data_IF_866769292659
#
_entry.id   IF_866769292659
#
_cell.length_a   1.000
_cell.length_b   1.000
_cell.length_c   1.000
_cell.angle_alpha   90.00
_cell.angle_beta   90.00
_cell.angle_gamma   90.00
#
_symmetry.space_group_name_H-M   'P 1'
#
loop_
_entity.id
_entity.type
_entity.pdbx_description
1 polymer ?
#
# COMPACT_ATOMS: atom_id res chain seq x y z
N UNK A 1 14.51 -41.68 96.25
CA UNK A 1 13.93 -40.43 96.58
C UNK A 1 14.13 -39.21 95.52
N UNK A 2 13.22 -39.52 94.47
CA UNK A 2 12.84 -38.73 93.40
C UNK A 2 12.90 -37.30 93.46
N UNK A 3 13.55 -36.39 93.15
CA UNK A 3 13.30 -35.05 92.89
C UNK A 3 12.69 -34.61 91.15
N UNK A 4 11.54 -34.13 90.96
CA UNK A 4 11.00 -33.70 90.09
C UNK A 4 11.43 -32.39 89.59
N UNK A 5 11.62 -32.45 88.28
CA UNK A 5 11.90 -30.87 87.80
C UNK A 5 11.26 -30.37 86.56
N UNK A 6 10.65 -29.23 86.99
CA UNK A 6 9.38 -28.73 85.88
C UNK A 6 9.96 -28.59 84.93
N UNK A 7 9.60 -28.48 83.61
CA UNK A 7 9.76 -27.95 82.44
C UNK A 7 8.69 -27.18 82.19
N UNK A 8 8.99 -25.68 81.67
CA UNK A 8 8.55 -23.98 81.08
C UNK A 8 8.68 -24.45 79.88
N UNK A 9 7.63 -24.77 79.61
CA UNK A 9 7.00 -24.53 77.75
C UNK A 9 6.63 -23.13 77.40
N UNK A 10 7.97 -22.87 76.50
CA UNK A 10 7.84 -21.32 75.90
C UNK A 10 6.97 -21.49 74.58
N UNK A 11 6.25 -20.95 74.39
CA UNK A 11 5.59 -20.90 73.03
C UNK A 11 6.12 -19.59 72.22
N UNK A 12 7.05 -19.96 71.39
CA UNK A 12 7.14 -18.85 70.23
C UNK A 12 6.46 -18.92 69.44
N UNK A 13 5.28 -17.64 69.10
CA UNK A 13 4.52 -17.45 68.01
C UNK A 13 5.58 -16.78 67.13
N UNK A 14 5.50 -18.12 65.97
CA UNK A 14 6.23 -17.67 64.42
C UNK A 14 5.09 -16.53 64.02
N UNK A 15 5.08 -15.14 63.95
CA UNK A 15 4.54 -14.27 62.79
C UNK A 15 5.31 -15.12 61.28
N UNK A 16 4.55 -15.21 60.64
CA UNK A 16 4.96 -16.05 59.48
C UNK A 16 4.25 -14.49 58.34
N UNK A 17 5.29 -13.69 58.01
CA UNK A 17 5.05 -12.97 57.09
C UNK A 17 4.74 -13.37 55.96
N UNK A 18 3.75 -13.13 55.54
CA UNK A 18 2.97 -13.36 53.98
C UNK A 18 3.84 -11.94 52.98
N UNK A 19 4.80 -12.44 52.38
CA UNK A 19 5.33 -11.65 51.45
C UNK A 19 4.20 -11.74 50.44
N UNK A 20 3.41 -11.00 50.13
CA UNK A 20 2.03 -10.31 48.77
C UNK A 20 3.07 -10.31 47.85
N UNK A 21 3.89 -11.29 46.93
CA UNK A 21 4.57 -10.94 45.58
C UNK A 21 3.48 -10.46 44.98
N UNK A 22 3.85 -9.20 44.50
CA UNK A 22 2.79 -8.28 43.42
C UNK A 22 1.99 -9.24 42.52
N UNK A 23 1.20 -9.93 42.14
CA UNK A 23 0.73 -10.52 41.04
C UNK A 23 1.03 -9.16 39.79
N UNK A 24 2.31 -10.10 39.06
CA UNK A 24 2.78 -9.33 37.68
C UNK A 24 0.91 -9.80 36.70
N UNK A 25 0.33 -8.31 36.77
CA UNK A 25 -0.61 -8.36 35.64
C UNK A 25 0.42 -8.96 34.25
N UNK A 26 -0.23 -10.14 33.95
CA UNK A 26 0.09 -10.66 32.63
C UNK A 26 0.34 -9.09 31.75
N UNK A 27 1.04 -8.68 31.28
CA UNK A 27 1.38 -7.71 30.14
C UNK A 27 0.01 -8.25 28.95
N UNK A 28 -0.57 -7.19 28.60
CA UNK A 28 -1.55 -7.35 27.52
C UNK A 28 -0.70 -7.29 26.64
N UNK A 29 -1.16 -8.45 25.51
CA UNK A 29 -0.58 -8.77 24.16
C UNK A 29 -1.19 -8.50 23.07
N UNK A 30 -1.40 -7.59 22.57
CA UNK A 30 -2.05 -7.20 21.78
C UNK A 30 -1.52 -7.91 19.87
N UNK A 31 -2.30 -8.57 19.41
CA UNK A 31 -1.40 -9.63 18.03
C UNK A 31 -2.55 -7.80 16.62
N UNK A 32 -1.16 -7.82 15.96
CA UNK A 32 -1.62 -6.86 14.98
C UNK A 32 -1.09 -7.46 13.61
N UNK A 33 -2.24 -7.78 12.72
CA UNK A 33 -2.61 -8.67 11.34
C UNK A 33 -1.53 -7.92 10.36
N UNK A 34 -1.08 -7.99 9.39
CA UNK A 34 -0.66 -7.19 8.16
C UNK A 34 0.54 -8.08 7.13
N UNK A 35 0.24 -7.21 6.19
CA UNK A 35 1.63 -7.98 5.07
C UNK A 35 2.92 -8.05 5.58
N UNK A 36 3.60 -9.23 4.86
CA UNK A 36 4.58 -9.72 5.13
C UNK A 36 5.83 -8.33 4.16
N UNK A 37 6.42 -7.73 4.60
CA UNK A 37 7.02 -6.33 3.53
C UNK A 37 7.68 -5.63 4.41
N UNK A 38 8.36 -4.65 3.80
CA UNK A 38 9.59 -3.85 4.78
C UNK A 38 8.86 -2.76 5.53
N UNK A 39 7.77 -1.99 5.05
CA UNK A 39 6.80 -1.48 6.09
C UNK A 39 6.73 -2.18 7.59
N UNK A 40 5.99 -3.36 7.44
CA UNK A 40 5.86 -4.43 8.80
C UNK A 40 6.47 -4.38 9.38
N UNK A 41 8.07 -4.64 8.82
CA UNK A 41 9.55 -4.83 9.61
C UNK A 41 9.90 -3.62 10.38
N UNK A 42 9.43 -2.15 9.61
CA UNK A 42 9.54 -1.20 10.52
C UNK A 42 8.81 -0.89 10.98
N UNK A 43 7.51 -1.00 11.22
CA UNK A 43 6.43 -1.21 12.12
C UNK A 43 6.97 -1.52 13.38
N UNK A 44 7.45 -2.97 13.60
CA UNK A 44 8.14 -4.22 14.26
C UNK A 44 8.60 -2.85 15.29
N UNK A 45 9.75 -2.48 14.59
CA UNK A 45 10.42 -2.06 15.39
C UNK A 45 10.20 -0.41 15.89
N UNK A 46 9.27 0.08 15.44
CA UNK A 46 8.49 1.35 15.92
C UNK A 46 7.83 0.98 17.25
N UNK A 47 7.06 -0.20 17.05
CA UNK A 47 6.14 -0.80 18.20
C UNK A 47 6.83 -0.90 19.72
N UNK A 48 7.89 -1.13 19.55
CA UNK A 48 9.01 -1.00 20.38
C UNK A 48 8.91 -0.20 21.97
N UNK A 49 8.53 1.34 21.72
CA UNK A 49 8.37 2.20 21.93
C UNK A 49 7.00 1.77 22.34
N UNK A 50 6.10 1.61 22.18
CA UNK A 50 4.80 1.55 22.38
C UNK A 50 5.04 0.35 23.88
N UNK A 51 5.37 -0.94 23.57
CA UNK A 51 5.88 -1.88 24.94
C UNK A 51 6.01 -1.09 25.73
N UNK A 52 7.76 -0.34 25.27
CA UNK A 52 8.47 0.34 26.52
C UNK A 52 7.51 1.34 27.18
N UNK A 53 6.43 2.40 26.52
CA UNK A 53 5.87 3.11 27.40
C UNK A 53 4.47 2.67 28.18
N UNK A 54 4.19 1.15 27.87
CA UNK A 54 2.95 1.05 28.25
C UNK A 54 2.61 -0.04 29.00
N UNK A 55 3.81 -1.52 28.74
CA UNK A 55 4.40 -2.48 29.05
C UNK A 55 3.40 -3.74 28.27
N UNK A 56 2.44 -3.00 26.93
CA UNK A 56 1.67 -3.94 26.13
C UNK A 56 2.20 -4.60 25.13
N UNK A 57 2.52 -5.90 25.27
CA UNK A 57 3.59 -6.83 24.20
C UNK A 57 2.82 -6.76 22.48
N UNK A 58 3.49 -6.35 21.84
CA UNK A 58 3.09 -6.50 20.55
C UNK A 58 3.17 -7.65 20.15
N UNK A 59 2.36 -8.69 19.43
CA UNK A 59 2.79 -9.86 18.89
C UNK A 59 2.28 -9.22 17.08
N UNK A 60 2.85 -9.71 16.24
CA UNK A 60 2.62 -9.58 14.81
C UNK A 60 2.27 -10.94 14.07
N UNK A 61 1.48 -10.65 13.03
CA UNK A 61 0.64 -12.22 12.47
C UNK A 61 1.11 -11.23 10.68
N UNK A 62 2.14 -11.68 10.00
CA UNK A 62 2.08 -11.14 9.22
C UNK A 62 2.43 -12.39 7.63
N UNK A 63 1.13 -11.97 6.74
CA UNK A 63 1.58 -13.04 5.11
C UNK A 63 1.94 -12.43 4.06
N UNK A 64 2.31 -13.18 3.11
CA UNK A 64 2.66 -12.34 1.85
C UNK A 64 1.58 -11.77 1.16
N UNK A 65 1.26 -10.39 0.69
CA UNK A 65 0.25 -9.74 0.22
C UNK A 65 -0.64 -10.57 -0.80
N UNK A 66 0.31 -11.46 -1.81
CA UNK A 66 -0.90 -12.11 -2.80
C UNK A 66 -1.92 -12.98 -1.86
N UNK A 67 -1.49 -13.47 -0.41
CA UNK A 67 -2.23 -14.68 0.28
C UNK A 67 -2.77 -13.79 1.57
N UNK A 68 -2.89 -12.30 1.50
CA UNK A 68 -3.31 -11.62 2.44
C UNK A 68 -5.06 -11.44 2.42
N UNK A 69 -5.22 -11.32 1.39
CA UNK A 69 -6.80 -11.19 1.49
C UNK A 69 -7.43 -11.89 2.33
N UNK A 70 -7.45 -13.31 1.88
CA UNK A 70 -7.76 -14.55 1.44
C UNK A 70 -7.62 -15.23 2.71
N UNK A 71 -6.57 -14.63 3.72
CA UNK A 71 -5.63 -15.37 5.12
C UNK A 71 -6.79 -14.46 6.33
N UNK A 72 -6.90 -12.49 6.28
CA UNK A 72 -7.46 -12.28 6.88
C UNK A 72 -9.17 -11.79 6.76
N UNK A 73 -9.45 -12.01 5.37
CA UNK A 73 -10.51 -11.34 5.42
C UNK A 73 -11.56 -12.86 6.00
N UNK A 74 -10.78 -13.61 5.52
CA UNK A 74 -11.54 -15.16 5.80
C UNK A 74 -11.54 -15.48 7.51
N UNK A 75 -10.39 -14.72 8.44
CA UNK A 75 -10.16 -14.71 9.46
C UNK A 75 -11.37 -13.42 10.18
N UNK A 76 -11.73 -12.36 9.66
CA UNK A 76 -12.79 -11.06 9.83
C UNK A 76 -13.85 -12.01 9.67
N UNK A 77 -14.63 -12.79 8.53
CA UNK A 77 -15.68 -13.14 7.87
C UNK A 77 -16.21 -14.65 9.12
N UNK A 78 -15.25 -14.91 9.47
CA UNK A 78 -15.42 -16.28 11.23
C UNK A 78 -15.11 -15.81 12.02
N UNK A 79 -15.17 -13.95 12.01
CA UNK A 79 -15.30 -13.85 13.58
C UNK A 79 -14.23 -14.45 14.20
N UNK A 80 -12.85 -14.64 13.42
CA UNK A 80 -11.29 -15.36 14.86
C UNK A 80 -11.37 -14.29 15.16
N UNK A 81 -10.53 -15.17 16.54
CA UNK A 81 -9.74 -13.72 17.45
C UNK A 81 -8.17 -13.88 17.53
N UNK A 82 -7.97 -14.37 16.02
CA UNK A 82 -6.71 -13.77 15.91
C UNK A 82 -6.03 -12.78 15.96
N UNK A 83 -6.61 -11.66 14.91
CA UNK A 83 -6.18 -10.39 15.13
C UNK A 83 -7.12 -9.19 16.07
N UNK A 84 -6.61 -8.58 16.61
CA UNK A 84 -6.90 -7.45 17.59
C UNK A 84 -6.88 -6.03 16.85
N UNK A 85 -5.95 -5.56 16.13
CA UNK A 85 -5.50 -4.87 15.14
C UNK A 85 -5.48 -5.61 14.03
N UNK A 86 -5.65 -4.85 12.60
CA UNK A 86 -5.15 -4.89 11.32
C UNK A 86 -5.22 -3.72 10.69
N UNK A 87 -3.99 -3.66 9.42
CA UNK A 87 -3.81 -3.13 8.76
C UNK A 87 -3.92 -3.61 7.56
N UNK A 88 -5.43 -2.63 7.03
CA UNK A 88 -6.32 -3.14 6.27
C UNK A 88 -6.23 -2.19 4.77
N UNK A 89 -6.22 -2.87 3.73
CA UNK A 89 -6.21 -1.77 1.94
C UNK A 89 -7.83 -1.14 2.16
N UNK A 90 -7.85 0.26 1.42
CA UNK A 90 -8.78 1.06 0.88
C UNK A 90 -10.12 -0.15 0.55
N UNK A 91 -10.08 -1.16 -0.53
CA UNK A 91 -10.76 -1.89 -1.27
C UNK A 91 -11.18 -3.19 -0.28
N UNK A 92 -11.11 -2.88 1.46
CA UNK A 92 -11.60 -3.70 1.88
C UNK A 92 -12.40 -3.06 3.16
N UNK A 93 -12.26 -1.60 3.13
CA UNK A 93 -12.85 -1.03 4.29
C UNK A 93 -14.22 -1.09 4.54
N UNK A 94 -15.42 -0.88 3.00
CA UNK A 94 -16.35 -0.72 3.38
C UNK A 94 -17.29 -2.08 3.18
N UNK A 95 -16.65 -3.15 2.55
CA UNK A 95 -16.99 -4.45 3.24
C UNK A 95 -16.83 -5.26 4.63
N UNK A 96 -15.56 -4.48 5.01
CA UNK A 96 -15.51 -4.84 6.62
C UNK A 96 -16.27 -3.88 7.19
N UNK A 97 -16.88 -2.00 7.29
CA UNK A 97 -17.61 -1.76 8.32
C UNK A 97 -18.83 -2.10 7.94
N UNK A 98 -19.77 -2.44 6.80
CA UNK A 98 -21.21 -2.94 6.64
C UNK A 98 -21.56 -4.03 7.82
N UNK A 99 -20.37 -5.66 7.28
CA UNK A 99 -20.19 -6.36 8.02
C UNK A 99 -20.17 -6.60 9.78
N UNK A 100 -19.44 -5.40 10.14
CA UNK A 100 -19.51 -5.48 11.66
C UNK A 100 -18.13 -5.32 11.47
N UNK A 101 -16.97 -5.98 10.59
CA UNK A 101 -15.71 -6.63 11.60
C UNK A 101 -15.02 -5.72 12.55
N UNK A 102 -15.00 -3.79 11.78
CA UNK A 102 -14.44 -2.67 12.66
C UNK A 102 -15.15 -2.39 13.47
N UNK A 103 -14.52 -1.59 14.58
CA UNK A 103 -15.01 -0.91 15.62
C UNK A 103 -14.90 0.85 14.87
N UNK A 104 -16.34 1.02 14.61
CA UNK A 104 -16.53 2.55 14.44
C UNK A 104 -15.80 3.27 15.47
N UNK A 105 -14.61 4.76 14.81
CA UNK A 105 -13.32 5.37 15.73
C UNK A 105 -14.09 6.72 15.86
N UNK A 106 -15.38 7.60 15.49
CA UNK A 106 -15.52 8.99 15.95
C UNK A 106 -15.69 9.36 17.31
N UNK A 107 -16.26 8.40 18.29
CA UNK A 107 -16.49 8.76 19.51
C UNK A 107 -15.31 8.59 20.29
N UNK A 108 -14.30 7.69 19.52
CA UNK A 108 -13.01 7.55 20.40
C UNK A 108 -12.31 8.72 19.61
N UNK A 109 -12.23 9.10 18.88
CA UNK A 109 -11.17 10.15 18.53
C UNK A 109 -11.71 11.43 18.70
N UNK A 110 -12.69 11.80 18.57
CA UNK A 110 -13.68 12.91 19.72
C UNK A 110 -12.91 12.71 20.96
N UNK A 111 -13.28 12.26 21.43
CA UNK A 111 -12.68 11.66 23.09
C UNK A 111 -11.11 12.32 23.10
N UNK A 112 -10.32 11.54 22.10
CA UNK A 112 -8.85 11.71 22.41
C UNK A 112 -8.28 12.84 21.78
N UNK A 113 -9.06 13.51 21.12
CA UNK A 113 -8.88 15.03 20.25
C UNK A 113 -8.11 14.63 18.72
N UNK A 114 -8.07 13.05 18.28
CA UNK A 114 -7.21 13.27 17.11
C UNK A 114 -8.09 13.66 15.85
N UNK A 115 -7.79 14.54 15.21
CA UNK A 115 -8.62 14.78 14.11
C UNK A 115 -8.23 14.65 12.77
N UNK A 116 -9.47 13.96 12.16
CA UNK A 116 -9.43 13.51 10.65
C UNK A 116 -8.40 14.68 9.87
N UNK A 117 -9.10 16.02 9.62
CA UNK A 117 -8.02 17.00 8.89
C UNK A 117 -6.67 17.06 9.33
N UNK A 118 -5.82 16.19 10.20
CA UNK A 118 -4.50 16.13 10.62
C UNK A 118 -4.06 15.62 9.32
N UNK A 119 -4.99 14.62 8.63
CA UNK A 119 -4.10 13.54 7.78
C UNK A 119 -4.34 14.17 6.43
N UNK A 120 -3.26 13.48 5.33
CA UNK A 120 -3.54 13.66 4.38
C UNK A 120 -5.18 13.52 3.86
N UNK A 121 -5.93 14.43 2.63
CA UNK A 121 -7.46 13.72 2.59
C UNK A 121 -7.49 12.63 2.03
N UNK A 122 -6.76 12.69 0.99
CA UNK A 122 -6.80 11.24 0.28
C UNK A 122 -6.80 9.85 1.16
N UNK A 123 -5.93 9.93 1.95
CA UNK A 123 -5.63 8.60 2.99
C UNK A 123 -6.85 9.23 4.02
N UNK A 124 -7.74 9.95 4.30
CA UNK A 124 -8.94 9.82 5.08
C UNK A 124 -9.70 8.93 4.48
N UNK A 125 -10.11 9.92 3.44
CA UNK A 125 -10.68 9.17 2.19
C UNK A 125 -10.57 7.90 2.01
N UNK A 126 -9.27 7.36 1.53
CA UNK A 126 -9.34 6.32 0.85
C UNK A 126 -9.63 5.25 2.24
N UNK A 127 -8.74 5.44 3.22
CA UNK A 127 -8.05 4.50 4.35
C UNK A 127 -9.23 4.21 5.58
N UNK A 128 -10.28 5.43 6.07
CA UNK A 128 -10.27 5.90 6.90
C UNK A 128 -12.70 5.25 7.09
N UNK A 129 -12.93 6.26 5.78
CA UNK A 129 -14.35 6.96 5.95
C UNK A 129 -14.86 5.53 4.98
N UNK A 130 -15.96 5.14 5.34
CA UNK A 130 -17.02 4.81 5.34
C UNK A 130 -18.75 4.72 5.35
N UNK A 131 -19.46 5.17 4.67
CA UNK A 131 -19.11 5.44 3.28
C UNK A 131 -18.22 6.47 2.65
N UNK A 132 -17.72 6.33 1.37
CA UNK A 132 -16.59 7.37 1.12
C UNK A 132 -17.35 8.89 1.18
N UNK A 133 -16.49 9.79 1.43
CA UNK A 133 -17.15 11.35 1.70
C UNK A 133 -17.60 11.26 2.71
N UNK A 134 -17.96 10.81 4.20
CA UNK A 134 -18.30 10.76 4.96
C UNK A 134 -17.81 10.95 6.28
N UNK A 135 -17.97 11.54 7.22
CA UNK A 135 -17.04 11.64 8.29
C UNK A 135 -17.54 10.57 9.69
N UNK A 136 -17.62 9.30 8.69
CA UNK A 136 -17.81 7.71 9.26
C UNK A 136 -16.13 7.06 9.09
N UNK A 137 -15.44 6.96 10.46
CA UNK A 137 -14.11 6.53 10.72
C UNK A 137 -13.83 5.57 10.79
N UNK A 138 -13.16 4.33 10.11
CA UNK A 138 -13.20 3.12 10.47
C UNK A 138 -11.85 2.06 10.83
N UNK A 139 -11.15 3.29 10.43
CA UNK A 139 -9.45 2.94 10.62
C UNK A 139 -8.93 4.29 10.92
N UNK A 140 -7.43 4.37 11.65
CA UNK A 140 -6.53 5.72 11.18
C UNK A 140 -5.92 4.95 10.06
N UNK A 141 -5.90 6.25 9.13
CA UNK A 141 -4.05 6.53 8.30
C UNK A 141 -2.94 5.61 9.32
N UNK A 142 -2.48 4.99 8.49
CA UNK A 142 -1.38 4.32 8.71
C UNK A 142 -0.62 4.34 7.74
N UNK A 143 -0.30 4.36 6.74
CA UNK A 143 0.30 3.92 5.55
C UNK A 143 -0.13 4.65 4.58
N UNK A 144 0.58 6.02 3.72
CA UNK A 144 0.91 6.18 2.89
C UNK A 144 1.32 5.80 1.41
N UNK A 145 0.54 5.49 0.30
CA UNK A 145 1.46 4.59 -0.69
C UNK A 145 0.83 5.21 -2.05
N UNK A 146 1.31 4.91 -3.00
CA UNK A 146 0.96 5.14 -4.31
C UNK A 146 1.99 4.58 -5.91
N UNK A 147 1.68 4.49 -6.45
CA UNK A 147 2.19 4.07 -7.61
C UNK A 147 3.55 5.13 -8.23
N UNK A 148 4.21 4.80 -8.46
CA UNK A 148 5.22 5.64 -8.93
C UNK A 148 6.15 4.79 -9.75
N UNK A 149 7.55 5.65 -10.05
CA UNK A 149 8.66 4.94 -10.45
C UNK A 149 9.78 5.19 -10.75
N UNK A 150 10.94 4.50 -10.80
CA UNK A 150 12.18 3.92 -10.44
C UNK A 150 12.87 4.04 -11.91
N UNK A 151 14.20 4.79 -11.92
CA UNK A 151 14.71 3.97 -13.06
C UNK A 151 16.53 4.75 -12.93
N UNK A 152 17.21 3.99 -13.52
CA UNK A 152 18.99 3.89 -13.84
C UNK A 152 18.58 4.89 -14.03
N UNK A 153 19.61 5.87 -12.98
CA UNK A 153 20.13 7.26 -12.83
C UNK A 153 21.36 7.70 -13.80
N UNK A 154 22.19 6.38 -13.01
CA UNK A 154 23.40 6.22 -13.65
C UNK A 154 23.57 5.82 -15.15
N UNK A 155 22.68 5.31 -15.84
CA UNK A 155 21.95 4.88 -17.25
C UNK A 155 22.27 6.28 -17.63
N UNK A 156 21.30 7.11 -17.21
CA UNK A 156 20.43 7.96 -17.64
C UNK A 156 21.66 9.68 -18.09
N UNK A 157 22.71 9.60 -16.53
CA UNK A 157 23.55 10.28 -16.62
C UNK A 157 24.55 9.71 -17.89
N UNK A 158 25.02 8.55 -18.16
CA UNK A 158 26.00 8.54 -19.39
C UNK A 158 26.18 9.63 -20.23
N UNK A 159 27.51 10.13 -20.42
CA UNK A 159 27.70 11.11 -21.91
C UNK A 159 27.15 10.25 -22.85
N UNK A 160 27.75 9.38 -23.53
CA UNK A 160 26.86 8.76 -24.65
C UNK A 160 25.39 8.15 -24.74
N UNK A 161 25.27 8.06 -23.78
CA UNK A 161 23.21 7.61 -23.90
C UNK A 161 22.98 9.20 -23.69
N UNK A 162 23.15 10.13 -23.16
CA UNK A 162 22.59 11.48 -23.26
C UNK A 162 22.80 11.74 -24.63
N UNK A 163 24.05 11.94 -25.46
CA UNK A 163 24.49 12.13 -26.64
C UNK A 163 23.31 11.27 -27.86
N UNK A 164 23.59 9.99 -27.75
CA UNK A 164 22.33 9.20 -28.56
C UNK A 164 21.26 9.58 -28.20
N UNK A 165 20.85 9.67 -27.14
CA UNK A 165 19.08 10.02 -27.11
C UNK A 165 18.80 11.64 -27.34
N UNK A 166 19.82 12.33 -26.89
CA UNK A 166 19.12 14.00 -27.71
C UNK A 166 19.36 14.06 -29.40
N UNK A 167 20.09 13.39 -29.80
CA UNK A 167 20.24 12.94 -31.65
C UNK A 167 18.83 12.56 -32.02
N UNK A 168 18.66 11.34 -30.89
CA UNK A 168 17.28 10.26 -31.64
C UNK A 168 15.78 11.30 -31.60
N UNK A 169 15.70 11.97 -29.88
CA UNK A 169 14.58 12.78 -29.80
C UNK A 169 14.26 13.92 -29.71
N UNK A 170 15.61 15.04 -29.62
CA UNK A 170 15.52 16.14 -29.89
C UNK A 170 15.59 17.08 -28.19
N UNK A 171 15.49 15.85 -27.41
CA UNK A 171 15.62 16.17 -25.74
C UNK A 171 16.94 15.26 -24.89
N UNK A 172 17.20 15.98 -23.82
CA UNK A 172 18.07 15.12 -22.54
C UNK A 172 16.97 13.84 -22.01
N UNK A 173 17.81 12.80 -21.65
CA UNK A 173 17.62 11.73 -21.27
C UNK A 173 17.35 12.21 -19.99
N UNK A 174 16.40 12.22 -19.35
CA UNK A 174 16.17 12.78 -18.00
C UNK A 174 14.57 11.80 -17.50
N UNK A 175 14.19 12.15 -16.22
CA UNK A 175 12.84 11.28 -15.52
C UNK A 175 11.79 11.96 -16.43
N UNK A 176 11.05 11.29 -17.13
CA UNK A 176 9.74 11.31 -18.11
C UNK A 176 8.96 11.78 -17.33
N UNK A 177 8.28 13.14 -17.93
CA UNK A 177 6.97 14.10 -17.36
C UNK A 177 5.61 13.78 -18.43
N UNK A 178 5.74 13.22 -19.37
CA UNK A 178 4.53 12.20 -20.15
C UNK A 178 5.04 11.31 -20.61
N UNK A 179 3.95 10.27 -20.80
CA UNK A 179 3.88 8.85 -20.95
C UNK A 179 4.54 8.64 -22.77
N UNK A 180 4.09 9.78 -23.41
CA UNK A 180 4.77 9.43 -24.34
C UNK A 180 6.82 9.82 -24.72
N UNK A 181 7.18 10.40 -23.74
CA UNK A 181 8.73 10.65 -23.43
C UNK A 181 9.12 9.26 -22.01
N UNK A 182 8.14 8.42 -21.58
CA UNK A 182 8.07 7.61 -20.73
C UNK A 182 8.32 6.45 -21.96
N UNK A 183 7.55 6.35 -23.06
CA UNK A 183 7.65 5.35 -24.02
C UNK A 183 8.73 5.48 -24.87
N UNK A 184 9.36 6.65 -25.14
CA UNK A 184 10.52 7.01 -25.57
C UNK A 184 11.52 6.42 -25.23
N UNK A 185 11.82 6.89 -23.56
CA UNK A 185 12.81 6.25 -23.06
C UNK A 185 12.83 4.42 -23.06
N UNK A 186 11.62 4.18 -22.57
CA UNK A 186 11.61 2.56 -22.61
C UNK A 186 12.27 1.92 -24.15
N UNK A 187 11.65 2.21 -25.34
CA UNK A 187 12.01 2.11 -26.67
C UNK A 187 13.37 2.57 -27.02
N UNK A 188 14.20 3.71 -26.28
CA UNK A 188 15.62 3.31 -26.07
C UNK A 188 16.47 2.77 -25.85
N UNK A 189 16.14 2.08 -24.76
CA UNK A 189 16.61 0.94 -23.62
C UNK A 189 16.48 -0.41 -24.28
N UNK A 190 15.43 -0.25 -25.16
CA UNK A 190 14.78 -1.99 -24.94
C UNK A 190 15.72 -2.52 -25.82
N UNK A 191 16.20 -3.64 -25.45
CA UNK A 191 17.64 -4.75 -25.88
C UNK A 191 18.76 -4.11 -26.49
N UNK A 192 19.02 -3.32 -25.88
CA UNK A 192 20.46 -2.74 -25.76
C UNK A 192 21.51 -3.28 -24.74
N UNK A 193 22.50 -3.21 -25.36
CA UNK A 193 23.69 -3.76 -24.49
C UNK A 193 24.54 -2.53 -23.83
N UNK A 194 24.42 -2.81 -22.04
CA UNK A 194 24.73 -1.87 -21.07
C UNK A 194 25.99 -2.67 -20.62
N UNK A 195 26.92 -2.18 -19.86
CA UNK A 195 27.83 -3.10 -19.49
C UNK A 195 27.70 -4.69 -19.73
N UNK A 196 27.88 -5.22 -21.25
CA UNK A 196 28.08 -6.65 -21.55
C UNK A 196 26.50 -7.49 -20.97
N UNK A 197 25.44 -6.39 -21.25
CA UNK A 197 23.87 -6.97 -20.68
C UNK A 197 23.27 -6.83 -21.60
N UNK A 198 22.20 -7.60 -21.86
CA UNK A 198 21.31 -6.65 -22.46
C UNK A 198 20.10 -6.34 -21.83
N UNK A 199 19.18 -4.87 -21.69
CA UNK A 199 18.92 -4.25 -21.03
C UNK A 199 17.20 -4.01 -21.63
N UNK A 200 16.32 -3.70 -21.00
CA UNK A 200 15.27 -3.50 -21.41
C UNK A 200 14.26 -2.36 -20.71
N UNK A 201 13.58 -2.07 -21.79
CA UNK A 201 13.11 0.25 -21.78
C UNK A 201 12.37 -0.07 -20.10
N UNK A 202 10.95 -1.40 -19.88
CA UNK A 202 10.64 -1.17 -18.14
C UNK A 202 10.31 -2.19 -17.46
N UNK A 203 10.01 -2.32 -16.72
CA UNK A 203 8.92 -3.21 -15.93
C UNK A 203 7.89 -2.79 -15.34
N UNK A 204 6.52 -3.12 -15.96
CA UNK A 204 5.08 -2.94 -15.39
C UNK A 204 4.22 -3.79 -15.10
N UNK A 205 2.99 -4.10 -14.29
CA UNK A 205 2.84 -4.95 -13.54
C UNK A 205 1.45 -5.91 -15.13
N UNK A 206 1.76 -7.22 -14.63
CA UNK A 206 1.36 -7.96 -15.55
C UNK A 206 0.68 -9.53 -14.91
N UNK A 207 0.62 -9.57 -13.69
CA UNK A 207 0.17 -10.40 -12.77
C UNK A 207 -1.25 -10.68 -12.73
N UNK A 208 -2.08 -11.84 -13.02
CA UNK A 208 -3.38 -11.88 -12.95
C UNK A 208 -3.73 -12.54 -10.99
N UNK A 209 -3.24 -12.87 -10.76
CA UNK A 209 -3.44 -14.23 -9.46
C UNK A 209 -4.12 -13.16 -8.41
N UNK A 210 -3.88 -11.74 -8.22
CA UNK A 210 -4.44 -10.83 -7.29
C UNK A 210 -4.34 -9.57 -7.17
N UNK A 211 -3.94 -8.31 -7.91
CA UNK A 211 -4.47 -7.17 -8.56
C UNK A 211 -3.32 -6.66 -9.11
N UNK A 212 -2.47 -7.14 -9.66
CA UNK A 212 -1.43 -6.64 -10.35
C UNK A 212 -1.51 -5.88 -11.60
N UNK A 213 -2.05 -6.34 -12.63
CA UNK A 213 -2.29 -6.25 -13.89
C UNK A 213 -3.28 -4.71 -13.26
N UNK A 214 -4.48 -4.52 -12.80
CA UNK A 214 -5.28 -3.79 -12.73
C UNK A 214 -4.92 -2.44 -11.76
N UNK A 215 -3.68 -2.43 -10.90
CA UNK A 215 -3.21 -1.35 -10.51
C UNK A 215 -2.18 -1.08 -11.39
N UNK A 216 -1.71 -1.71 -12.35
CA UNK A 216 -0.80 -0.93 -13.26
C UNK A 216 -1.44 -0.48 -14.55
N UNK A 217 -2.98 -0.91 -14.70
CA UNK A 217 -3.02 -0.41 -15.64
C UNK A 217 -3.99 0.33 -15.35
N UNK A 218 -4.99 0.69 -13.95
CA UNK A 218 -5.50 1.73 -13.95
C UNK A 218 -4.75 3.11 -13.67
N UNK A 219 -3.48 3.02 -13.42
CA UNK A 219 -2.84 3.73 -13.02
C UNK A 219 -2.20 4.45 -14.14
N UNK A 220 -2.45 4.11 -15.48
CA UNK A 220 -2.22 4.68 -17.07
C UNK A 220 -3.38 5.41 -16.77
N UNK A 221 -4.78 4.78 -17.18
CA UNK A 221 -6.22 4.58 -17.52
C UNK A 221 -6.61 6.28 -16.70
N UNK A 222 -6.33 6.31 -15.80
CA UNK A 222 -6.62 7.15 -14.92
C UNK A 222 -5.75 8.72 -15.59
N UNK A 223 -4.74 8.66 -16.17
CA UNK A 223 -4.59 10.00 -16.85
C UNK A 223 -5.28 9.90 -18.54
N UNK A 224 -5.62 8.80 -18.77
CA UNK A 224 -6.38 9.17 -19.93
C UNK A 224 -7.42 9.68 -19.85
N UNK A 225 -8.21 9.58 -18.69
CA UNK A 225 -9.04 10.13 -18.51
C UNK A 225 -10.70 9.01 -17.86
N UNK A 226 -10.09 7.58 -17.78
CA UNK A 226 -10.92 7.01 -17.50
C UNK A 226 -11.62 7.31 -15.84
N UNK A 227 -12.94 6.72 -15.78
CA UNK A 227 -13.47 6.72 -14.59
C UNK A 227 -14.44 5.15 -14.39
N UNK A 228 -14.70 4.98 -13.08
CA UNK A 228 -15.27 3.94 -13.12
C UNK A 228 -16.77 3.86 -13.05
N UNK A 229 -17.59 4.89 -13.25
CA UNK A 229 -19.13 5.26 -13.64
C UNK A 229 -18.83 6.98 -13.94
N UNK A 230 -20.34 7.05 -14.46
CA UNK A 230 -20.60 8.77 -14.06
C UNK A 230 -20.71 9.32 -12.91
N UNK A 231 -20.31 10.36 -12.66
CA UNK A 231 -19.96 10.99 -11.57
C UNK A 231 -20.90 11.38 -10.88
N UNK A 232 -22.15 11.70 -12.00
CA UNK A 232 -23.28 12.66 -11.53
C UNK A 232 -24.27 11.30 -11.81
N UNK A 233 -23.83 10.54 -12.22
CA UNK A 233 -24.79 9.52 -11.99
C UNK A 233 -24.26 8.07 -11.75
N UNK A 234 -24.01 7.35 -10.22
CA UNK A 234 -23.63 6.41 -9.75
C UNK A 234 -24.08 4.88 -10.32
N UNK A 235 -23.41 4.19 -10.91
CA UNK A 235 -22.94 3.10 -11.57
C UNK A 235 -23.08 2.49 -13.33
N UNK A 236 -23.68 4.26 -13.57
CA UNK A 236 -23.50 3.96 -14.96
C UNK A 236 -22.08 4.24 -15.84
N UNK A 237 -22.01 3.04 -16.53
CA UNK A 237 -20.69 2.77 -16.85
C UNK A 237 -19.99 2.82 -18.19
N UNK A 238 -21.08 3.24 -19.21
CA UNK A 238 -21.01 3.29 -20.41
C UNK A 238 -20.57 4.24 -20.75
N UNK A 239 -19.82 4.79 -21.47
CA UNK A 239 -18.90 5.60 -21.69
C UNK A 239 -18.24 6.33 -20.94
N UNK A 240 -17.75 5.74 -19.66
CA UNK A 240 -16.85 5.66 -18.60
C UNK A 240 -16.20 5.31 -18.79
N UNK A 241 -16.08 3.75 -18.14
CA UNK A 241 -14.96 2.92 -18.30
C UNK A 241 -14.59 2.19 -19.75
N UNK A 242 -15.16 2.39 -20.60
CA UNK A 242 -15.05 1.83 -22.01
C UNK A 242 -15.09 3.01 -23.01
N UNK A 243 -14.79 4.36 -22.31
CA UNK A 243 -14.43 5.80 -23.09
C UNK A 243 -13.60 5.52 -24.16
N UNK A 244 -13.96 6.17 -25.30
CA UNK A 244 -12.67 6.13 -26.48
C UNK A 244 -11.06 6.55 -25.76
N UNK A 245 -11.27 7.48 -24.66
CA UNK A 245 -9.59 7.86 -24.08
C UNK A 245 -9.36 6.80 -23.36
N UNK A 246 -10.22 6.10 -22.77
CA UNK A 246 -9.76 4.91 -21.89
C UNK A 246 -9.07 3.98 -22.80
N UNK A 247 -9.89 3.43 -23.97
CA UNK A 247 -9.46 2.78 -24.72
C UNK A 247 -7.81 2.80 -25.49
N UNK A 248 -7.73 4.37 -25.64
CA UNK A 248 -5.97 4.81 -25.84
C UNK A 248 -5.28 4.36 -24.70
N UNK A 249 -6.14 4.61 -23.46
CA UNK A 249 -4.87 4.28 -22.36
C UNK A 249 -4.69 2.81 -22.39
N UNK A 250 -5.46 1.60 -22.67
CA UNK A 250 -5.57 0.42 -22.50
C UNK A 250 -4.89 -0.27 -23.68
N UNK A 251 -4.62 0.42 -24.68
CA UNK A 251 -3.69 0.33 -26.16
C UNK A 251 -1.96 0.58 -25.98
N UNK A 252 -2.17 1.65 -25.15
CA UNK A 252 -0.88 2.16 -24.39
C UNK A 252 -0.16 1.10 -23.86
N UNK A 253 -0.88 1.14 -22.87
CA UNK A 253 -0.36 -0.11 -21.70
C UNK A 253 0.10 -1.52 -22.68
N UNK A 254 -0.87 -1.81 -23.26
CA UNK A 254 -0.68 -3.19 -24.01
C UNK A 254 0.65 -2.52 -24.93
N UNK A 255 0.77 -1.47 -25.92
CA UNK A 255 2.25 -1.00 -26.54
C UNK A 255 3.29 -1.25 -25.66
N UNK A 256 3.39 -0.72 -24.05
CA UNK A 256 4.27 -0.32 -23.63
C UNK A 256 4.80 -1.88 -23.17
N UNK A 257 3.71 -2.64 -22.69
CA UNK A 257 4.06 -4.54 -22.71
C UNK A 257 4.81 -4.99 -23.59
N UNK A 258 4.86 -4.85 -24.99
CA UNK A 258 4.79 -5.43 -25.95
C UNK A 258 5.98 -4.99 -26.45
N UNK A 259 6.34 -3.79 -26.47
CA UNK A 259 8.19 -3.10 -27.27
C UNK A 259 8.59 -3.49 -26.00
N UNK A 260 8.38 -3.15 -25.00
CA UNK A 260 9.72 -2.89 -23.77
C UNK A 260 10.19 -3.45 -22.69
N UNK A 261 9.42 -4.77 -22.44
CA UNK A 261 9.42 -5.25 -21.30
C UNK A 261 10.26 -6.30 -21.64
N UNK A 262 11.20 -7.20 -20.67
CA UNK A 262 11.90 -8.44 -20.87
C UNK A 262 11.13 -9.16 -21.40
N UNK A 263 11.55 -10.29 -21.77
CA UNK A 263 11.16 -11.68 -22.02
C UNK A 263 10.69 -12.18 -20.79
N UNK A 264 9.19 -13.29 -20.75
CA UNK A 264 9.05 -13.73 -19.22
C UNK A 264 8.06 -12.78 -18.76
N UNK A 265 7.81 -11.71 -18.86
CA UNK A 265 7.32 -10.66 -18.15
C UNK A 265 5.41 -10.89 -17.84
N UNK A 266 5.33 -12.29 -18.16
CA UNK A 266 3.30 -12.33 -18.28
C UNK A 266 3.12 -12.44 -17.08
N UNK A 267 3.90 -12.19 -15.79
CA UNK A 267 3.32 -12.63 -14.31
C UNK A 267 4.32 -11.60 -13.60
N UNK A 268 4.09 -10.46 -13.65
CA UNK A 268 4.96 -9.11 -12.80
C UNK A 268 4.02 -8.55 -11.70
N UNK A 269 4.35 -8.31 -10.74
CA UNK A 269 4.02 -7.71 -9.45
C UNK A 269 4.70 -7.00 -9.21
N UNK A 270 5.28 -6.41 -7.77
CA UNK A 270 5.84 -5.78 -7.15
C UNK A 270 6.90 -6.12 -6.97
N UNK A 271 7.35 -8.22 -6.23
CA UNK A 271 8.37 -8.46 -6.06
C UNK A 271 9.28 -8.95 -7.93
N UNK A 272 8.98 -9.41 -8.56
CA UNK A 272 9.42 -9.83 -9.49
C UNK A 272 9.77 -7.82 -10.59
N UNK A 273 8.75 -6.78 -10.32
CA UNK A 273 9.46 -5.59 -10.98
C UNK A 273 10.39 -5.32 -10.13
N UNK A 274 10.29 -5.10 -8.65
CA UNK A 274 12.14 -4.82 -7.92
C UNK A 274 12.83 -6.16 -8.28
N UNK A 275 12.98 -7.35 -8.49
CA UNK A 275 13.90 -7.46 -8.63
C UNK A 275 14.38 -7.74 -10.40
N UNK A 276 13.47 -7.52 -10.89
CA UNK A 276 13.98 -6.79 -12.60
C UNK A 276 15.24 -6.03 -12.75
N UNK A 277 14.71 -4.55 -11.76
CA UNK A 277 14.99 -3.71 -11.74
C UNK A 277 16.67 -4.12 -10.64
N UNK A 278 17.01 -4.24 -9.58
CA UNK A 278 17.76 -5.14 -8.84
C UNK A 278 18.64 -5.48 -9.38
N UNK A 279 18.39 -6.64 -10.52
CA UNK A 279 19.33 -7.33 -11.47
C UNK A 279 19.70 -6.38 -12.70
N UNK A 280 19.86 -5.52 -12.46
CA UNK A 280 19.90 -4.36 -13.63
C UNK A 280 19.34 -5.27 -15.09
N UNK A 281 17.81 -5.75 -15.19
CA UNK A 281 17.54 -5.97 -16.68
C UNK A 281 16.72 -4.50 -17.22
N UNK A 282 16.05 -3.96 -16.58
CA UNK A 282 15.52 -2.84 -17.11
C UNK A 282 16.13 -1.27 -16.49
N UNK A 283 15.95 -0.59 -17.49
CA UNK A 283 16.39 0.82 -17.30
C UNK A 283 14.77 2.10 -16.38
N UNK A 284 13.69 1.26 -16.35
CA UNK A 284 12.83 1.77 -15.34
C UNK A 284 11.97 1.07 -14.77
N UNK A 285 11.25 0.96 -13.71
CA UNK A 285 10.42 0.08 -13.36
C UNK A 285 8.84 1.00 -12.58
N UNK A 286 7.99 0.23 -12.97
CA UNK A 286 6.91 0.81 -12.20
C UNK A 286 6.75 0.04 -11.12
N UNK A 287 6.45 0.75 -9.77
CA UNK A 287 6.10 -0.04 -8.48
C UNK A 287 5.49 0.66 -7.40
N UNK A 288 5.23 0.19 -6.33
CA UNK A 288 4.64 1.25 -5.25
C UNK A 288 5.99 1.89 -3.93
N UNK A 289 5.52 2.58 -4.26
CA UNK A 289 6.94 3.46 -3.14
C UNK A 289 7.32 2.89 -2.23
N UNK A 290 6.37 2.12 -1.41
CA UNK A 290 6.99 1.09 -0.19
C UNK A 290 8.05 0.46 -0.50
N UNK A 291 8.63 0.27 -1.98
CA UNK A 291 9.83 -0.41 -2.47
C UNK A 291 10.65 0.26 -2.67
N UNK A 292 10.29 1.71 -2.57
CA UNK A 292 11.73 2.14 -3.12
C UNK A 292 12.85 2.67 -1.71
N UNK A 293 12.80 2.34 -0.69
CA UNK A 293 13.31 2.31 0.67
C UNK A 293 14.45 1.34 0.68
N UNK A 294 13.84 0.09 0.18
CA UNK A 294 15.00 -1.36 0.13
C UNK A 294 15.50 -0.68 -1.34
N UNK A 295 14.89 -0.30 -2.37
CA UNK A 295 15.67 -0.40 -3.49
C UNK A 295 16.71 0.55 -3.63
N UNK A 296 16.59 1.88 -2.83
CA UNK A 296 17.66 2.56 -2.61
C UNK A 296 19.25 2.43 -1.45
N UNK A 297 18.68 0.79 -1.00
CA UNK A 297 19.69 0.83 -0.17
C UNK A 297 20.07 -0.77 -0.75
N UNK A 298 20.07 -1.30 -1.95
CA UNK A 298 20.55 -1.99 -2.69
C UNK A 298 21.80 -1.67 -2.88
N UNK A 299 23.10 -2.43 -2.94
CA UNK A 299 24.26 -2.46 -3.13
C UNK A 299 25.01 -2.75 -4.43
N UNK A 300 23.37 -2.90 -5.65
CA UNK A 300 24.23 -2.94 -6.89
C UNK A 300 23.41 -1.36 -7.48
N UNK A 301 22.41 -1.15 -7.44
CA UNK A 301 21.27 -0.58 -7.89
C UNK A 301 20.84 0.68 -7.14
N UNK A 302 21.41 0.62 -5.67
CA UNK A 302 20.61 2.09 -4.79
C UNK A 302 22.25 2.85 -5.12
N UNK A 303 21.78 4.14 -3.75
CA UNK A 303 22.25 5.02 -3.93
C UNK A 303 22.44 6.12 -5.10
N UNK A 304 23.56 6.54 -5.50
CA UNK A 304 23.49 7.36 -6.32
C UNK A 304 23.31 7.53 -8.21
N UNK A 305 22.57 5.46 -7.78
CA UNK A 305 22.54 4.98 -8.96
C UNK A 305 21.31 5.02 -9.59
N UNK A 306 19.99 5.19 -8.43
CA UNK A 306 18.66 5.26 -8.90
C UNK A 306 18.32 6.59 -8.74
N UNK A 307 17.22 6.94 -9.40
CA UNK A 307 16.12 7.92 -9.51
C UNK A 307 14.97 7.50 -9.13
N UNK A 308 13.83 8.30 -8.67
CA UNK A 308 12.26 8.55 -7.87
C UNK A 308 11.81 9.21 -8.99
N UNK A 309 10.81 8.79 -9.72
CA UNK A 309 9.71 10.22 -10.28
C UNK A 309 7.99 10.06 -10.24
N UNK A 310 7.18 10.39 -10.07
CA UNK A 310 5.65 10.22 -9.98
C UNK A 310 5.26 10.20 -11.47
N UNK A 311 4.08 9.23 -10.94
CA UNK A 311 3.39 8.64 -12.32
C UNK A 311 3.77 9.60 -13.66
N UNK A 312 4.16 9.59 -14.63
CA UNK A 312 3.61 10.52 -15.86
C UNK A 312 2.43 11.49 -16.17
N UNK A 313 2.29 12.26 -16.71
CA UNK A 313 1.02 12.87 -17.28
C UNK A 313 0.68 12.76 -18.75
N UNK A 314 -0.76 12.21 -19.10
CA UNK A 314 -1.56 13.06 -20.23
C UNK A 314 -2.41 13.91 -20.18
N UNK A 315 -3.81 13.66 -20.52
CA UNK A 315 -4.72 14.75 -20.19
C UNK A 315 -4.99 14.71 -19.14
N UNK A 316 -4.72 13.78 -18.23
CA UNK A 316 -4.80 14.19 -16.58
C UNK A 316 -3.59 13.96 -16.35
N UNK A 317 -3.27 13.75 -14.62
CA UNK A 317 -2.00 13.25 -13.74
C UNK A 317 -2.58 13.06 -12.41
N UNK A 318 -2.87 11.74 -12.59
CA UNK A 318 -2.86 11.05 -11.37
C UNK A 318 -2.16 9.86 -11.32
N UNK A 319 -1.87 9.36 -10.35
CA UNK A 319 -1.42 7.91 -9.93
C UNK A 319 -2.50 6.90 -9.12
N UNK A 320 -2.44 6.06 -8.86
CA UNK A 320 -2.98 4.72 -8.17
C UNK A 320 -2.78 4.89 -6.76
N UNK A 321 -3.57 5.29 -5.96
CA UNK A 321 -3.21 5.10 -4.17
C UNK A 321 -2.94 4.13 -4.05
N UNK A 322 -2.30 3.78 -3.04
CA UNK A 322 -1.95 2.60 -2.32
C UNK A 322 -2.11 2.49 -1.38
N UNK A 323 -1.99 2.18 -0.01
CA UNK A 323 -1.87 2.15 1.35
C UNK A 323 -2.90 1.87 2.21
N UNK A 324 -3.05 1.79 3.21
CA UNK A 324 -3.79 1.50 3.71
C UNK A 324 -3.78 2.14 5.86
N UNK A 325 -4.90 1.46 6.06
CA UNK A 325 -5.67 2.20 7.54
C UNK A 325 -5.19 1.16 8.66
N UNK A 326 -4.97 1.59 9.50
CA UNK A 326 -5.13 0.32 10.62
C UNK A 326 -6.75 0.59 11.63
N UNK A 327 -6.97 -0.59 11.93
CA UNK A 327 -8.87 -0.78 12.10
C UNK A 327 -8.11 -1.65 13.44
N UNK A 328 -9.40 -1.81 14.43
CA UNK A 328 -9.70 -2.23 15.56
C UNK A 328 -11.02 -3.30 15.24
N UNK A 329 -10.75 -4.41 15.05
CA UNK A 329 -11.54 -5.66 15.45
C UNK A 329 -12.45 -5.83 15.87
N UNK A 330 -13.91 -5.41 15.75
CA UNK A 330 -14.83 -5.36 16.86
C UNK A 330 -15.42 -6.44 17.81
N UNK A 331 -14.74 -7.39 17.50
CA UNK A 331 -14.95 -8.71 18.64
C UNK A 331 -13.94 -9.41 19.44
N UNK A 332 -13.03 -7.97 18.80
CA UNK A 332 -11.23 -8.28 19.73
C UNK A 332 -11.97 -8.46 21.46
N UNK A 333 -11.39 -8.86 22.52
CA UNK A 333 -11.28 -9.13 23.74
C UNK A 333 -10.58 -7.82 24.58
N UNK A 334 -9.71 -7.61 23.70
CA UNK A 334 -8.62 -6.31 23.83
C UNK A 334 -8.71 -4.92 23.51
N UNK A 335 -10.05 -4.56 23.47
CA UNK A 335 -10.44 -3.66 22.41
C UNK A 335 -9.45 -2.39 22.70
N UNK A 336 -10.05 -2.28 24.14
CA UNK A 336 -9.24 -0.78 24.91
C UNK A 336 -7.56 -0.73 24.83
N UNK A 337 -6.77 -1.80 24.93
CA UNK A 337 -5.59 -1.96 24.58
C UNK A 337 -5.41 -1.86 22.96
N UNK A 338 -6.11 -1.83 21.79
CA UNK A 338 -6.12 -1.64 20.52
C UNK A 338 -6.78 -0.41 20.40
N UNK A 339 -7.08 0.26 21.35
CA UNK A 339 -7.17 1.53 21.10
C UNK A 339 -5.96 2.43 21.00
N UNK A 340 -5.52 2.28 22.38
CA UNK A 340 -4.31 2.96 22.75
C UNK A 340 -3.50 3.03 22.12
N UNK A 341 -3.29 1.90 21.32
CA UNK A 341 -2.24 1.45 20.49
C UNK A 341 -2.24 2.80 18.79
N UNK A 342 -3.79 2.45 18.78
CA UNK A 342 -3.93 3.91 17.63
C UNK A 342 -3.68 5.31 18.34
N UNK A 343 -4.17 5.31 19.54
CA UNK A 343 -3.95 6.95 20.04
C UNK A 343 -2.28 7.21 19.97
N UNK A 344 -1.77 6.23 20.35
CA UNK A 344 0.17 6.12 20.15
C UNK A 344 0.80 6.52 19.13
N UNK A 345 -0.11 5.35 18.09
CA UNK A 345 0.58 5.61 16.39
C UNK A 345 0.11 6.82 16.28
N UNK A 346 -1.16 7.64 16.18
CA UNK A 346 -1.62 8.80 15.78
C UNK A 346 -0.34 10.26 16.48
N UNK A 347 0.10 10.00 17.09
CA UNK A 347 1.20 11.21 17.36
C UNK A 347 2.20 11.51 16.73
N UNK A 348 2.25 12.69 16.65
CA UNK A 348 3.73 13.73 15.39
C UNK A 348 4.24 12.89 15.72
N UNK A 349 5.50 12.71 17.28
CA UNK A 349 6.59 12.11 17.31
C UNK A 349 6.52 10.84 16.73
N UNK A 350 5.71 9.88 16.70
CA UNK A 350 5.69 8.62 16.93
C UNK A 350 5.45 8.55 15.07
N UNK A 351 4.46 9.27 14.34
CA UNK A 351 4.36 9.51 12.82
C UNK A 351 5.95 9.67 11.73
N UNK A 352 7.16 11.01 12.72
CA UNK A 352 7.70 11.28 12.16
C UNK A 352 8.82 9.91 12.76
N UNK A 353 8.87 9.24 13.77
CA UNK A 353 10.01 7.89 13.76
C UNK A 353 9.69 6.87 12.34
N UNK A 354 8.26 6.65 12.68
CA UNK A 354 7.48 6.01 11.20
C UNK A 354 8.20 5.83 10.42
N UNK A 355 8.30 7.64 9.21
CA UNK A 355 8.71 7.60 8.54
C UNK A 355 10.28 7.40 8.16
N UNK A 356 11.30 7.88 9.31
CA UNK A 356 12.56 7.18 9.43
C UNK A 356 13.02 6.03 9.41
N UNK A 357 11.64 5.16 9.78
CA UNK A 357 12.07 3.70 9.73
C UNK A 357 12.06 3.19 8.35
N UNK A 358 11.31 3.25 7.37
CA UNK A 358 10.74 3.18 6.48
C UNK A 358 9.24 3.02 6.11
N UNK A 359 8.59 4.03 7.05
CA UNK A 359 6.86 3.76 6.59
C UNK A 359 6.49 5.19 5.84
N UNK A 360 5.34 5.18 5.95
CA UNK A 360 4.84 6.41 5.19
C UNK A 360 3.60 6.87 5.92
N UNK A 361 4.61 8.37 6.82
CA UNK A 361 3.34 9.10 7.28
C UNK A 361 2.40 9.08 6.32
N UNK A 362 1.03 9.37 7.66
CA UNK A 362 -0.11 10.25 6.30
C UNK A 362 0.14 11.33 7.30
N UNK A 363 0.19 11.73 8.05
CA UNK A 363 -0.04 12.53 9.09
C UNK A 363 0.47 14.55 8.27
N UNK A 364 -0.03 15.13 8.11
CA UNK A 364 0.10 16.72 7.28
C UNK A 364 1.68 17.12 8.04
N UNK A 365 1.63 17.02 9.48
CA UNK A 365 2.34 17.90 10.40
C UNK A 365 3.76 16.92 9.78
N UNK A 366 3.88 15.92 9.03
CA UNK A 366 4.97 15.12 9.17
C UNK A 366 5.32 15.82 7.53
N UNK A 367 4.36 15.10 6.85
CA UNK A 367 5.03 15.32 5.50
C UNK A 367 4.67 16.65 4.45
N UNK A 368 4.51 17.78 5.76
CA UNK A 368 4.77 18.81 5.41
C UNK A 368 5.91 19.70 6.06
N UNK A 369 6.77 19.12 6.89
CA UNK A 369 7.43 19.46 7.39
C UNK A 369 8.62 20.03 6.31
N UNK A 370 9.44 21.21 6.84
CA UNK A 370 10.30 21.83 5.80
C UNK A 370 11.34 20.99 4.96
N UNK A 371 12.09 20.34 5.84
CA UNK A 371 12.58 19.60 5.62
C UNK A 371 12.42 18.08 4.81
N UNK A 372 11.06 17.66 4.89
CA UNK A 372 10.63 16.52 4.30
C UNK A 372 11.41 16.08 3.02
N UNK A 373 10.78 17.32 2.13
CA UNK A 373 11.34 16.29 0.81
C UNK A 373 12.91 16.02 0.35
N UNK A 374 13.63 16.32 1.75
CA UNK A 374 15.05 16.62 1.56
C UNK A 374 15.75 15.17 2.67
N UNK A 375 14.41 14.90 3.39
CA UNK A 375 14.92 13.50 4.75
C UNK A 375 15.22 12.08 3.96
N UNK A 376 14.36 12.41 2.63
CA UNK A 376 15.36 10.76 2.20
C UNK A 376 14.98 11.03 0.70
N UNK A 377 16.08 10.15 -0.08
CA UNK A 377 16.25 10.62 -1.49
C UNK A 377 15.01 10.50 -2.51
N UNK A 378 13.86 9.77 -1.99
CA UNK A 378 12.78 9.54 -2.71
C UNK A 378 11.41 10.13 -2.25
N UNK A 379 11.60 11.33 -1.34
CA UNK A 379 10.43 11.80 -0.58
C UNK A 379 10.48 12.90 -1.29
N UNK A 380 10.80 13.37 -1.78
CA UNK A 380 10.34 14.62 -3.34
C UNK A 380 9.37 13.91 -3.99
N UNK A 381 9.69 12.60 -4.86
CA UNK A 381 9.23 11.86 -5.92
C UNK A 381 8.02 11.08 -5.18
N UNK A 382 7.61 11.08 -3.28
CA UNK A 382 6.65 10.60 -2.51
C UNK A 382 5.75 11.56 -2.68
N UNK A 383 5.91 13.00 -2.52
CA UNK A 383 5.30 14.16 -1.87
C UNK A 383 4.52 14.32 -3.50
N UNK A 384 4.88 13.79 -4.76
CA UNK A 384 4.80 15.04 -6.00
C UNK A 384 3.83 13.92 -6.22
N UNK A 385 4.20 12.19 -6.48
CA UNK A 385 3.17 11.46 -6.13
C UNK A 385 1.85 11.09 -5.44
N UNK A 386 1.75 11.55 -3.97
CA UNK A 386 0.53 11.86 -3.20
C UNK A 386 -0.15 12.84 -3.82
N UNK A 387 0.61 13.94 -4.34
CA UNK A 387 -0.34 15.38 -4.62
C UNK A 387 -1.38 15.04 -5.69
N UNK A 388 -0.84 13.59 -6.28
CA UNK A 388 -2.01 13.07 -7.47
C UNK A 388 -2.77 11.94 -7.23
N UNK A 389 -2.80 11.69 -6.12
CA UNK A 389 -3.18 10.09 -6.05
C UNK A 389 -4.75 10.51 -6.38
N UNK A 390 -5.04 8.89 -6.65
CA UNK A 390 -6.54 8.38 -7.31
C UNK A 390 -7.06 7.15 -6.81
N UNK A 391 -8.21 6.90 -6.23
CA UNK A 391 -7.72 5.52 -5.28
C UNK A 391 -8.86 4.77 -6.73
N UNK A 392 -8.99 3.61 -6.40
CA UNK A 392 -9.86 2.53 -6.77
C UNK A 392 -11.37 2.10 -6.64
N UNK A 393 -12.10 1.92 -6.80
CA UNK A 393 -13.51 1.85 -6.73
C UNK A 393 -13.98 0.38 -5.16
N UNK A 394 -14.00 1.05 -4.02
CA UNK A 394 -14.24 0.84 -2.90
C UNK A 394 -15.50 0.34 -2.73
N UNK A 395 -15.96 -0.13 -3.84
CA UNK A 395 -16.65 -0.86 -3.18
C UNK A 395 -17.11 -2.95 -2.98
N UNK A 396 -18.59 -2.40 -1.69
CA UNK A 396 -18.23 -4.23 -0.87
C UNK A 396 -17.98 -5.24 -1.93
N UNK A 397 -18.59 -5.11 -3.64
CA UNK A 397 -18.25 -5.65 -4.24
C UNK A 397 -16.82 -6.06 -5.07
N UNK A 398 -16.33 -4.85 -4.50
CA UNK A 398 -15.07 -4.59 -5.26
C UNK A 398 -14.03 -6.18 -5.67
N UNK A 399 -14.11 -7.00 -5.19
CA UNK A 399 -13.20 -8.04 -4.95
C UNK A 399 -13.63 -8.86 -6.52
N UNK A 400 -15.25 -9.03 -6.38
CA UNK A 400 -15.60 -9.72 -7.97
C UNK A 400 -14.95 -8.33 -8.89
N UNK A 401 -14.90 -7.29 -8.87
CA UNK A 401 -15.38 -6.43 -10.22
C UNK A 401 -13.64 -6.46 -10.07
N UNK A 402 -12.83 -6.72 -9.10
CA UNK A 402 -11.02 -6.94 -9.58
C UNK A 402 -11.09 -8.10 -10.76
N UNK A 403 -11.85 -9.26 -10.15
CA UNK A 403 -11.08 -9.79 -10.95
C UNK A 403 -11.79 -10.59 -12.24
N UNK A 404 -13.06 -9.71 -12.78
CA UNK A 404 -13.56 -9.67 -13.52
C UNK A 404 -12.69 -8.14 -14.54
N UNK A 405 -12.16 -7.67 -14.07
CA UNK A 405 -10.81 -6.55 -14.97
C UNK A 405 -9.51 -7.39 -14.82
N UNK A 406 -9.53 -7.97 -13.84
CA UNK A 406 -7.78 -8.83 -13.84
C UNK A 406 -8.06 -10.34 -15.57
N UNK A 407 -9.45 -10.56 -15.62
CA UNK A 407 -9.76 -11.49 -16.32
C UNK A 407 -9.87 -10.38 -18.06
N UNK A 408 -10.36 -9.59 -18.22
CA UNK A 408 -10.75 -8.99 -19.27
C UNK A 408 -9.30 -8.01 -19.47
N UNK A 409 -8.80 -7.82 -18.70
CA UNK A 409 -7.23 -6.81 -18.99
C UNK A 409 -5.74 -7.83 -19.51
N UNK A 410 -5.86 -8.47 -18.73
CA UNK A 410 -4.76 -9.35 -18.89
C UNK A 410 -4.72 -10.44 -20.06
N UNK A 411 -6.17 -10.70 -20.57
CA UNK A 411 -6.77 -11.24 -21.77
C UNK A 411 -6.15 -10.68 -23.12
N UNK A 412 -6.54 -9.39 -22.92
CA UNK A 412 -5.96 -8.51 -24.31
C UNK A 412 -4.66 -8.07 -23.83
N UNK A 413 -4.21 -7.85 -23.00
CA UNK A 413 -2.96 -7.21 -23.06
C UNK A 413 -1.52 -8.20 -22.62
N UNK A 414 -1.34 -9.48 -22.30
CA UNK A 414 -0.85 -9.95 -21.52
C UNK A 414 -0.61 -11.50 -22.85
N UNK A 415 -2.33 -11.85 -23.10
CA UNK A 415 -2.22 -12.93 -23.97
C UNK A 415 -2.58 -12.43 -25.21
N UNK A 416 -2.79 -11.38 -25.57
CA UNK A 416 -2.77 -10.82 -27.21
C UNK A 416 -4.14 -10.89 -27.88
N UNK A 417 -5.63 -11.47 -27.24
CA UNK A 417 -6.31 -11.76 -27.64
C UNK A 417 -7.56 -10.45 -27.66
N UNK A 418 -8.32 -10.43 -29.01
CA UNK A 418 -9.29 -9.03 -29.23
C UNK A 418 -8.80 -7.66 -29.41
N UNK A 419 -9.27 -6.80 -28.87
CA UNK A 419 -9.15 -5.78 -28.59
C UNK A 419 -9.28 -4.61 -27.46
N UNK A 420 -8.49 -3.25 -27.58
CA UNK A 420 -8.75 -3.14 -25.86
C UNK A 420 -10.20 -3.02 -25.62
N UNK A 421 -11.50 -2.23 -26.78
CA UNK A 421 -12.45 -1.50 -26.94
C UNK A 421 -13.14 -2.94 -26.58
N UNK A 422 -13.20 -4.25 -27.31
CA UNK A 422 -14.09 -5.69 -26.90
C UNK A 422 -13.57 -5.53 -24.96
N UNK A 423 -12.16 -5.36 -24.42
CA UNK A 423 -12.25 -5.38 -23.10
C UNK A 423 -12.73 -5.00 -22.33
N UNK A 424 -13.22 -3.58 -22.34
CA UNK A 424 -13.61 -2.95 -22.00
C UNK A 424 -14.98 -2.78 -21.89
N UNK A 425 -15.78 -2.62 -23.00
CA UNK A 425 -16.96 -3.05 -23.27
C UNK A 425 -17.34 -4.29 -22.52
N UNK A 426 -16.49 -5.45 -22.55
CA UNK A 426 -16.97 -6.63 -21.50
C UNK A 426 -17.16 -5.99 -20.39
N UNK A 427 -15.87 -5.53 -19.75
CA UNK A 427 -15.54 -5.22 -18.17
C UNK A 427 -17.44 -4.29 -18.11
N UNK A 428 -17.79 -3.30 -18.59
CA UNK A 428 -18.97 -1.96 -18.34
C UNK A 428 -20.49 -3.86 -18.25
N UNK A 429 -20.05 -4.70 -19.49
CA UNK A 429 -21.29 -5.99 -19.18
C UNK A 429 -21.19 -6.65 -17.80
N UNK A 430 -19.84 -6.82 -17.12
CA UNK A 430 -19.68 -7.99 -16.45
C UNK A 430 -19.92 -7.48 -15.24
N UNK A 431 -19.54 -6.12 -14.43
CA UNK A 431 -19.68 -5.18 -13.80
C UNK A 431 -21.14 -4.79 -13.57
N UNK A 432 -22.12 -4.08 -15.01
CA UNK A 432 -23.52 -4.05 -14.95
C UNK A 432 -24.06 -5.36 -14.21
N UNK A 433 -23.42 -6.37 -14.35
CA UNK A 433 -24.16 -7.81 -13.47
C UNK A 433 -24.06 -7.81 -12.17
N UNK A 434 -23.23 -7.23 -11.65
CA UNK A 434 -22.42 -7.61 -10.64
C UNK A 434 -23.48 -6.62 -9.71
N UNK A 435 -23.77 -5.24 -10.07
CA UNK A 435 -24.78 -4.03 -9.58
C UNK A 435 -26.26 -4.45 -9.63
N UNK A 436 -26.30 -5.28 -10.24
CA UNK A 436 -28.39 -5.74 -10.60
C UNK A 436 -27.76 -6.50 -9.36
N UNK A 437 -27.04 -7.84 -9.37
CA UNK A 437 -26.91 -8.83 -8.20
C UNK A 437 -27.14 -8.28 -6.76
N UNK A 438 -26.17 -6.80 -6.82
CA UNK A 438 -26.30 -6.28 -5.85
C UNK A 438 -27.37 -5.24 -5.26
N UNK A 439 -28.23 -5.37 -6.20
CA UNK A 439 -29.86 -4.32 -6.21
C UNK A 439 -29.34 -2.73 -6.18
N UNK A 440 -27.94 -2.77 -7.00
CA UNK A 440 -27.77 -0.93 -6.75
C UNK A 440 -28.43 -0.39 -8.17
N UNK A 441 -28.31 -1.23 -9.35
CA UNK A 441 -29.25 -0.68 -10.23
C UNK A 441 -30.59 -1.73 -10.97
#
# INVERSE_FOLDING_TARGET
>A
MQKKSKALLGLASAFVMSSALPNLAKADQLTLCWAAWDPANALVELSKDFTAKTGTEMKFEFVPWTSYADRFLNELNSHGKLCDLIIGDSQWIGGSAENGHYVKLNDFFDKEGIKMDDFVPATVVGYSEWPKNTPNYWALPAMGDVVGWTYRKDWFERPELQKEFKEKYGRELAAPKTYDELKQIAEFFQKREIDGKTVYGASIYTERGSEGITMGVTNVLYDWGFQYDNPDKPYEMEGFVNSPDAVKGLEFYKALYDCCTPPGSSNVYMVESADAFKSGQVAMQMNFAFTWPGLYKDEKVGGDKIGFFPNPAEKKHFAQLGGQGISVVSYSDKKDAALQYIKWFAQPEVQAKWWQLGGYSCLKSVVNAPDFASSQPYAQAFLDSMAIVKDFWAEPSYATLLQDMQKRVHNYVVAGNGTAQEALDGLVKDWTEVFKDDGKI
#
